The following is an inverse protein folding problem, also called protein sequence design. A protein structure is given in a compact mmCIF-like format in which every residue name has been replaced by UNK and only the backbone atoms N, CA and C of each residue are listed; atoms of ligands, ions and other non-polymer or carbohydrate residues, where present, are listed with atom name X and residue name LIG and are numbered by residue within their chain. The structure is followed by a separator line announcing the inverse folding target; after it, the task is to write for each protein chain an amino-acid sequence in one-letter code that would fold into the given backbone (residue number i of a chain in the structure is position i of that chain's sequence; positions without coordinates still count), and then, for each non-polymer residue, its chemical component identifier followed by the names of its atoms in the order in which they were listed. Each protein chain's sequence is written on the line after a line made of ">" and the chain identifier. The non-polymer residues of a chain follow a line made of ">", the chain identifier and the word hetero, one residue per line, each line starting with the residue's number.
data_IF_385883823394
#
_entry.id   IF_385883823394
#
_cell.length_a   1.000
_cell.length_b   1.000
_cell.length_c   1.000
_cell.angle_alpha   90.00
_cell.angle_beta   90.00
_cell.angle_gamma   90.00
#
_symmetry.space_group_name_H-M   'P 1'
#
loop_
_entity.id
_entity.type
_entity.pdbx_description
1 polymer ?
#
# COMPACT_ATOMS: atom_id res chain seq x y z
N UNK A 1 -2.83 -17.24 -51.96
CA UNK A 1 -3.17 -16.21 -51.92
C UNK A 1 -3.07 -15.53 -50.64
N UNK A 2 -2.97 -14.21 -50.43
CA UNK A 2 -2.80 -12.97 -49.12
C UNK A 2 -3.43 -13.77 -47.61
N UNK A 3 -2.85 -14.55 -46.81
CA UNK A 3 -3.82 -14.91 -45.55
C UNK A 3 -3.26 -13.44 -44.93
N UNK A 4 -4.55 -13.02 -44.47
CA UNK A 4 -4.69 -11.75 -43.71
C UNK A 4 -4.87 -12.12 -41.90
N UNK A 5 -3.82 -12.17 -41.35
CA UNK A 5 -3.64 -11.92 -39.80
C UNK A 5 -4.21 -10.42 -39.40
N UNK A 6 -5.15 -10.91 -38.38
CA UNK A 6 -5.78 -10.02 -37.42
C UNK A 6 -4.99 -10.01 -36.38
N UNK A 7 -5.20 -9.08 -35.85
CA UNK A 7 -4.85 -8.44 -34.25
C UNK A 7 -5.77 -9.40 -33.24
N UNK A 8 -5.63 -10.69 -32.97
CA UNK A 8 -6.06 -11.36 -31.68
C UNK A 8 -6.72 -10.57 -30.73
N UNK A 9 -8.02 -10.93 -29.89
CA UNK A 9 -8.06 -10.37 -28.55
C UNK A 9 -6.83 -11.58 -27.76
N UNK A 10 -6.18 -10.68 -26.84
CA UNK A 10 -4.85 -11.42 -26.35
C UNK A 10 -4.88 -11.58 -24.74
N UNK A 11 -6.24 -10.87 -24.49
CA UNK A 11 -6.70 -10.79 -22.73
C UNK A 11 -7.82 -10.08 -22.81
N UNK A 12 -8.64 -10.45 -21.84
CA UNK A 12 -9.78 -9.92 -21.29
C UNK A 12 -10.02 -8.33 -21.53
N UNK A 13 -10.86 -8.78 -22.76
CA UNK A 13 -11.56 -6.43 -23.28
C UNK A 13 -10.33 -5.53 -23.60
N UNK A 14 -9.09 -6.20 -24.00
CA UNK A 14 -8.34 -5.46 -24.87
C UNK A 14 -8.95 -4.60 -26.34
N UNK A 15 -8.87 -3.22 -26.60
CA UNK A 15 -9.35 -2.48 -27.74
C UNK A 15 -8.23 -2.63 -28.72
N UNK A 16 -7.17 -1.94 -28.42
CA UNK A 16 -5.80 -2.10 -28.88
C UNK A 16 -4.42 -2.01 -28.17
N UNK A 17 -3.44 -2.79 -28.93
CA UNK A 17 -2.27 -2.95 -28.43
C UNK A 17 -1.36 -2.17 -29.46
N UNK A 18 0.13 -1.82 -29.18
CA UNK A 18 1.11 -0.73 -29.78
C UNK A 18 2.53 -2.34 -29.69
N UNK A 19 2.59 -2.15 -31.43
CA UNK A 19 3.99 -2.68 -32.24
C UNK A 19 5.05 -2.31 -31.41
N UNK A 20 5.69 -2.91 -30.72
CA UNK A 20 7.11 -2.99 -30.03
C UNK A 20 8.33 -2.79 -31.07
N UNK A 21 8.46 -4.20 -31.36
CA UNK A 21 8.94 -4.67 -32.84
C UNK A 21 8.78 -5.58 -33.52
N UNK A 22 9.51 -5.52 -34.37
CA UNK A 22 8.88 -6.59 -35.78
C UNK A 22 10.00 -7.39 -36.23
N UNK A 23 9.81 -8.74 -35.79
CA UNK A 23 10.56 -9.97 -35.54
C UNK A 23 10.76 -10.32 -37.12
N UNK A 24 10.42 -10.18 -38.08
CA UNK A 24 10.41 -10.18 -39.65
C UNK A 24 10.38 -9.10 -40.42
N UNK A 25 10.96 -8.93 -41.78
CA UNK A 25 10.77 -8.13 -42.48
C UNK A 25 10.01 -8.74 -44.24
N UNK A 26 9.09 -7.73 -44.51
CA UNK A 26 8.55 -7.48 -46.06
C UNK A 26 9.25 -8.51 -46.69
N UNK A 27 8.90 -9.33 -47.45
CA UNK A 27 10.00 -10.23 -47.81
C UNK A 27 10.44 -11.44 -47.11
N UNK A 28 10.33 -11.59 -46.24
CA UNK A 28 11.45 -12.58 -45.07
C UNK A 28 10.12 -14.27 -45.65
N UNK A 29 10.52 -15.06 -45.42
CA UNK A 29 9.89 -16.68 -45.62
C UNK A 29 9.45 -16.39 -43.70
N UNK A 30 8.83 -16.91 -43.31
CA UNK A 30 8.01 -17.10 -41.86
C UNK A 30 7.56 -18.83 -41.90
N UNK A 31 8.12 -19.45 -40.88
CA UNK A 31 6.77 -20.53 -40.52
C UNK A 31 5.93 -20.53 -39.77
N UNK A 32 4.89 -21.62 -39.91
CA UNK A 32 4.16 -21.44 -39.11
C UNK A 32 4.66 -21.80 -37.19
N UNK A 33 4.07 -21.07 -37.07
CA UNK A 33 4.43 -20.56 -35.10
C UNK A 33 5.65 -20.26 -34.85
N UNK A 34 6.03 -19.61 -36.38
CA UNK A 34 7.09 -18.32 -36.17
C UNK A 34 6.96 -17.38 -35.19
N UNK A 35 7.99 -16.69 -34.35
CA UNK A 35 7.27 -15.20 -33.83
C UNK A 35 7.57 -14.22 -34.94
N UNK A 36 6.31 -13.59 -34.95
CA UNK A 36 6.11 -12.49 -36.22
C UNK A 36 6.84 -10.96 -35.42
N UNK A 37 6.17 -11.11 -34.47
CA UNK A 37 6.01 -9.33 -34.00
C UNK A 37 5.82 -9.29 -32.24
N UNK A 38 6.52 -8.42 -31.83
CA UNK A 38 6.02 -8.55 -30.00
C UNK A 38 5.37 -6.74 -30.29
N UNK A 39 3.97 -7.26 -29.50
CA UNK A 39 3.47 -6.55 -29.30
C UNK A 39 3.05 -6.20 -27.78
N UNK A 40 3.00 -4.75 -27.31
CA UNK A 40 2.82 -4.02 -25.92
C UNK A 40 0.96 -4.03 -25.33
N UNK A 41 0.46 -4.63 -24.76
CA UNK A 41 -0.60 -4.24 -24.03
C UNK A 41 -0.93 -3.48 -22.93
N UNK A 42 -1.50 -3.30 -22.69
CA UNK A 42 -1.78 -2.55 -21.09
C UNK A 42 -2.06 -3.29 -19.41
N UNK A 43 -1.00 -4.58 -19.79
CA UNK A 43 -0.41 -5.31 -18.97
C UNK A 43 0.94 -6.32 -19.32
N UNK A 44 0.62 -6.14 -20.51
CA UNK A 44 1.82 -7.66 -20.54
C UNK A 44 2.48 -7.03 -21.77
N UNK A 45 3.57 -7.51 -22.42
CA UNK A 45 4.01 -7.42 -23.65
C UNK A 45 4.50 -8.86 -23.87
N UNK A 46 4.12 -9.58 -25.46
CA UNK A 46 3.50 -10.54 -26.13
C UNK A 46 3.99 -10.64 -27.37
N UNK A 47 4.42 -12.26 -27.55
CA UNK A 47 4.96 -12.29 -29.01
C UNK A 47 3.61 -12.62 -29.98
N UNK A 48 3.74 -12.36 -31.00
CA UNK A 48 2.29 -13.13 -31.69
C UNK A 48 3.04 -13.96 -32.97
N UNK A 49 2.61 -15.24 -32.73
CA UNK A 49 3.25 -16.39 -33.98
C UNK A 49 2.76 -16.55 -35.11
N UNK A 50 3.10 -16.80 -35.93
CA UNK A 50 2.38 -16.41 -37.46
C UNK A 50 1.70 -18.03 -37.69
N UNK A 51 0.34 -17.30 -37.94
CA UNK A 51 -0.86 -18.56 -37.75
C UNK A 51 -0.30 -19.57 -39.12
N UNK A 52 0.05 -19.44 -40.76
CA UNK A 52 0.45 -19.77 -41.22
C UNK A 52 2.17 -19.82 -42.04
N UNK A 53 2.86 -20.93 -42.54
CA UNK A 53 3.94 -20.50 -43.37
C UNK A 53 3.50 -19.87 -44.91
N UNK A 54 4.30 -19.08 -45.02
CA UNK A 54 4.51 -18.23 -46.19
C UNK A 54 5.75 -17.17 -46.24
N UNK A 55 5.18 -16.44 -47.22
CA UNK A 55 6.29 -15.24 -47.52
C UNK A 55 5.76 -13.96 -47.06
N UNK A 56 5.79 -12.60 -46.20
CA UNK A 56 5.44 -11.82 -45.74
C UNK A 56 5.54 -10.38 -46.70
N UNK A 57 4.05 -10.32 -46.80
CA UNK A 57 3.72 -9.01 -48.13
C UNK A 57 3.52 -7.90 -47.25
N UNK A 58 3.28 -7.53 -46.30
CA UNK A 58 2.83 -6.55 -45.88
C UNK A 58 2.64 -6.59 -44.46
N UNK A 59 3.55 -5.46 -43.88
CA UNK A 59 3.24 -5.23 -42.25
C UNK A 59 2.10 -3.65 -42.16
N UNK A 60 1.22 -4.36 -41.27
CA UNK A 60 -0.14 -3.58 -40.92
C UNK A 60 0.00 -2.01 -40.44
N UNK A 61 1.32 -2.03 -39.23
CA UNK A 61 1.73 -1.27 -38.50
C UNK A 61 3.31 -0.76 -38.44
N UNK A 62 3.15 0.44 -37.92
CA UNK A 62 5.23 0.36 -37.91
C UNK A 62 4.91 0.37 -36.56
N UNK A 63 6.35 0.00 -36.24
CA UNK A 63 7.25 0.08 -34.64
C UNK A 63 6.70 1.63 -33.94
N UNK A 64 6.03 1.03 -32.74
CA UNK A 64 5.42 2.55 -32.20
C UNK A 64 4.01 2.69 -32.27
N UNK A 65 3.75 1.98 -33.17
CA UNK A 65 2.60 2.66 -33.67
C UNK A 65 1.08 1.72 -32.77
N UNK A 66 -0.16 1.89 -32.56
CA UNK A 66 -1.39 1.59 -32.67
C UNK A 66 -2.19 0.55 -32.91
N UNK A 67 -2.60 -0.34 -32.90
CA UNK A 67 -3.29 -1.04 -33.72
C UNK A 67 -4.35 -1.90 -32.80
N UNK A 68 -5.76 -1.71 -33.46
CA UNK A 68 -6.96 -2.25 -32.93
C UNK A 68 -7.41 -3.51 -33.07
N UNK A 69 -7.76 -4.39 -32.29
CA UNK A 69 -7.97 -5.94 -32.15
C UNK A 69 -8.77 -5.55 -33.20
N UNK A 70 -8.84 -6.81 -33.87
CA UNK A 70 -9.14 -6.84 -35.23
C UNK A 70 -8.49 -6.18 -36.88
N UNK A 71 -7.95 -5.15 -36.80
CA UNK A 71 -7.75 -4.70 -37.96
C UNK A 71 -6.19 -5.46 -38.09
N UNK A 72 -5.60 -5.50 -39.25
CA UNK A 72 -4.82 -6.40 -40.20
C UNK A 72 -3.65 -6.09 -39.30
N UNK A 73 -2.90 -6.96 -38.75
CA UNK A 73 -1.42 -7.46 -38.39
C UNK A 73 -0.41 -7.07 -39.30
N UNK A 74 -0.82 -8.18 -40.03
CA UNK A 74 0.80 -9.03 -41.29
C UNK A 74 -0.46 -9.46 -42.52
N UNK A 75 0.13 -9.42 -43.50
CA UNK A 75 -0.19 -10.24 -44.63
C UNK A 75 0.92 -11.55 -45.08
N UNK A 76 0.17 -12.41 -45.46
CA UNK A 76 1.29 -13.34 -45.55
C UNK A 76 0.95 -14.45 -46.75
N UNK A 77 1.77 -14.40 -48.10
CA UNK A 77 1.49 -15.11 -48.96
C UNK A 77 1.62 -16.33 -48.89
N UNK A 78 0.91 -17.40 -48.28
CA UNK A 78 0.85 -18.79 -48.25
C UNK A 78 0.97 -19.35 -49.47
N UNK A 79 0.69 -19.12 -50.49
CA UNK A 79 0.82 -20.08 -51.55
C UNK A 79 0.17 -21.16 -52.18
N UNK A 80 -1.44 -20.87 -51.31
CA UNK A 80 -2.49 -21.43 -51.63
C UNK A 80 -3.13 -20.94 -52.69
N UNK A 81 -3.70 -21.75 -53.86
CA UNK A 81 -4.53 -21.24 -54.72
C UNK A 81 -5.99 -22.65 -54.50
N UNK A 82 -7.08 -21.16 -53.95
CA UNK A 82 -8.30 -22.07 -53.87
C UNK A 82 -9.28 -21.27 -52.75
N UNK A 83 -10.01 -20.84 -52.79
CA UNK A 83 -11.70 -21.59 -52.35
C UNK A 83 -11.77 -21.85 -51.03
N UNK A 84 -12.44 -20.39 -50.68
CA UNK A 84 -13.80 -20.46 -49.91
C UNK A 84 -14.05 -21.29 -48.41
N UNK A 85 -13.77 -20.96 -47.48
CA UNK A 85 -15.00 -20.59 -46.26
C UNK A 85 -15.27 -20.32 -44.99
N UNK A 86 -16.10 -19.69 -44.81
CA UNK A 86 -16.32 -19.05 -44.09
C UNK A 86 -16.08 -20.07 -42.45
N UNK A 87 -15.55 -19.54 -41.21
CA UNK A 87 -15.98 -20.43 -40.07
C UNK A 87 -17.81 -19.91 -39.47
N UNK A 88 -18.03 -20.58 -39.96
CA UNK A 88 -19.86 -20.72 -38.55
C UNK A 88 -19.48 -21.23 -37.21
N UNK A 89 -20.24 -20.26 -36.40
CA UNK A 89 -19.56 -20.64 -35.09
C UNK A 89 -20.05 -21.42 -34.41
N UNK A 90 -19.60 -22.27 -33.41
CA UNK A 90 -19.68 -23.68 -32.95
C UNK A 90 -20.23 -23.49 -31.56
N UNK A 91 -21.38 -24.24 -31.34
CA UNK A 91 -22.41 -24.04 -30.18
C UNK A 91 -21.32 -24.16 -28.48
N UNK A 92 -21.97 -23.25 -27.81
CA UNK A 92 -21.66 -23.31 -26.40
C UNK A 92 -22.97 -24.99 -25.84
N UNK A 93 -22.20 -25.62 -24.59
CA UNK A 93 -23.15 -26.43 -24.17
C UNK A 93 -23.25 -25.95 -22.92
N UNK A 94 -24.70 -25.71 -22.68
CA UNK A 94 -25.13 -25.27 -21.46
C UNK A 94 -24.60 -26.58 -20.25
N UNK A 95 -24.55 -26.28 -19.48
CA UNK A 95 -24.87 -27.05 -17.83
C UNK A 95 -24.97 -25.96 -17.08
N UNK A 96 -26.08 -25.71 -16.69
CA UNK A 96 -26.76 -25.56 -15.42
C UNK A 96 -26.44 -26.32 -14.13
N UNK A 97 -26.03 -26.25 -13.10
CA UNK A 97 -26.44 -26.56 -11.65
C UNK A 97 -26.35 -25.54 -10.80
N UNK A 98 -27.61 -25.44 -10.31
CA UNK A 98 -27.88 -24.40 -9.21
C UNK A 98 -27.07 -25.46 -7.65
N UNK A 99 -26.46 -24.60 -6.78
CA UNK A 99 -26.24 -24.71 -5.73
C UNK A 99 -27.03 -23.71 -4.57
N UNK A 100 -27.91 -24.21 -4.10
CA UNK A 100 -28.77 -23.56 -3.30
C UNK A 100 -27.70 -22.82 -2.15
N UNK A 101 -28.16 -21.44 -1.61
CA UNK A 101 -27.62 -20.47 -0.62
C UNK A 101 -27.96 -21.22 0.45
N UNK A 102 -27.44 -21.79 1.35
CA UNK A 102 -27.98 -21.82 3.06
C UNK A 102 -27.39 -20.44 3.56
N UNK A 103 -28.85 -19.73 3.90
CA UNK A 103 -28.79 -18.24 4.75
C UNK A 103 -28.27 -18.86 6.23
N UNK A 104 -27.24 -18.29 6.89
CA UNK A 104 -26.59 -18.42 8.41
C UNK A 104 -28.11 -17.45 9.02
N UNK A 105 -28.94 -18.51 10.24
CA UNK A 105 -29.75 -18.21 10.92
C UNK A 105 -29.06 -17.17 11.85
N UNK A 106 -29.86 -16.13 12.24
CA UNK A 106 -29.88 -15.02 13.28
C UNK A 106 -30.25 -15.56 14.62
N UNK A 107 -28.95 -15.75 15.12
CA UNK A 107 -28.75 -16.35 16.88
C UNK A 107 -29.39 -15.26 17.85
N UNK A 108 -30.45 -15.62 18.17
CA UNK A 108 -31.05 -14.65 19.29
C UNK A 108 -30.25 -15.04 20.63
N UNK A 109 -30.61 -13.85 21.29
CA UNK A 109 -29.67 -13.85 22.78
C UNK A 109 -30.89 -14.96 23.51
N UNK A 110 -30.10 -16.08 24.05
CA UNK A 110 -31.18 -17.02 25.05
C UNK A 110 -30.91 -16.36 26.14
N UNK A 111 -31.94 -16.31 27.20
CA UNK A 111 -32.20 -15.70 28.46
C UNK A 111 -31.70 -17.00 29.21
N UNK A 112 -31.25 -16.32 30.19
CA UNK A 112 -30.29 -17.62 31.30
C UNK A 112 -31.77 -18.38 32.10
N UNK A 113 -31.41 -19.91 31.85
CA UNK A 113 -32.78 -19.94 32.65
C UNK A 113 -32.13 -20.41 34.69
N UNK A 114 -32.97 -19.51 35.48
CA UNK A 114 -32.89 -19.80 36.93
C UNK A 114 -32.59 -21.19 37.36
N UNK A 115 -32.01 -21.75 38.20
CA UNK A 115 -31.69 -22.69 39.21
C UNK A 115 -32.54 -24.36 38.78
N UNK A 116 -31.46 -25.10 38.40
CA UNK A 116 -31.75 -26.12 38.10
C UNK A 116 -30.10 -27.08 38.75
N UNK A 117 -30.35 -27.94 39.36
CA UNK A 117 -29.42 -29.55 40.03
C UNK A 117 -28.43 -29.18 38.92
N UNK A 118 -27.41 -28.96 38.82
CA UNK A 118 -25.96 -29.74 37.82
C UNK A 118 -25.82 -30.76 37.31
N UNK A 119 -26.36 -31.09 36.38
CA UNK A 119 -25.97 -32.76 35.82
C UNK A 119 -24.66 -32.65 35.49
N UNK A 120 -23.92 -33.05 36.00
CA UNK A 120 -21.90 -33.73 35.98
C UNK A 120 -21.74 -35.10 36.50
N UNK A 121 -20.70 -35.89 36.38
CA UNK A 121 -20.64 -36.87 36.62
C UNK A 121 -19.17 -36.18 37.77
N UNK A 122 -19.14 -37.20 38.81
CA UNK A 122 -17.80 -36.94 39.50
C UNK A 122 -16.45 -36.58 38.92
N UNK A 123 -16.37 -37.05 38.17
CA UNK A 123 -15.37 -36.79 37.01
C UNK A 123 -15.43 -35.74 36.56
N UNK A 124 -16.10 -35.45 35.78
CA UNK A 124 -16.42 -33.59 35.14
C UNK A 124 -16.51 -32.80 36.28
N UNK A 125 -16.96 -32.96 37.47
CA UNK A 125 -16.93 -32.17 38.95
C UNK A 125 -15.46 -31.84 39.72
N UNK A 126 -14.66 -33.04 39.49
CA UNK A 126 -13.38 -32.74 39.99
C UNK A 126 -12.70 -31.75 38.71
N UNK A 127 -12.36 -32.26 37.57
CA UNK A 127 -11.85 -31.54 36.32
C UNK A 127 -11.91 -29.97 36.44
N UNK A 128 -13.92 -29.76 36.63
CA UNK A 128 -14.39 -27.91 36.85
C UNK A 128 -13.25 -27.75 37.99
N UNK A 129 -13.42 -28.42 38.70
CA UNK A 129 -12.44 -27.41 40.19
C UNK A 129 -11.16 -27.18 39.89
N UNK A 130 -10.67 -28.06 39.32
CA UNK A 130 -9.20 -28.31 39.04
C UNK A 130 -8.48 -27.02 37.94
N UNK A 131 -9.60 -26.96 36.99
CA UNK A 131 -9.60 -25.70 35.81
C UNK A 131 -10.28 -24.72 36.00
N UNK A 132 -11.12 -24.12 37.53
CA UNK A 132 -11.29 -23.44 37.89
C UNK A 132 -13.12 -22.81 37.20
N UNK A 133 -13.56 -24.00 36.41
CA UNK A 133 -14.95 -23.27 35.47
C UNK A 133 -15.93 -23.88 36.39
N UNK A 134 -17.18 -22.46 36.49
CA UNK A 134 -18.36 -22.98 36.99
C UNK A 134 -19.29 -23.41 36.68
N UNK A 135 -19.43 -24.59 36.95
CA UNK A 135 -20.83 -25.65 36.02
C UNK A 135 -21.82 -25.14 36.26
N UNK A 136 -22.07 -24.37 36.87
CA UNK A 136 -23.44 -23.43 36.96
C UNK A 136 -24.08 -22.19 35.88
N UNK A 137 -22.70 -22.13 35.61
CA UNK A 137 -22.42 -21.83 34.02
C UNK A 137 -22.83 -22.34 32.53
N UNK A 138 -22.47 -23.58 32.33
CA UNK A 138 -22.16 -24.23 31.53
C UNK A 138 -23.75 -25.08 31.03
N UNK A 139 -23.69 -24.85 29.68
CA UNK A 139 -24.89 -25.85 28.84
C UNK A 139 -24.57 -27.26 28.54
N UNK A 140 -24.69 -28.50 29.27
CA UNK A 140 -24.44 -29.37 28.94
C UNK A 140 -24.81 -29.87 27.49
N UNK A 141 -23.71 -30.60 26.80
CA UNK A 141 -23.87 -31.25 25.36
C UNK A 141 -24.87 -32.65 25.55
N UNK A 142 -24.51 -33.46 26.79
CA UNK A 142 -24.94 -34.61 27.08
C UNK A 142 -26.23 -35.40 27.27
N UNK A 143 -26.87 -36.29 27.25
CA UNK A 143 -28.08 -36.99 27.00
C UNK A 143 -28.89 -36.11 28.58
N UNK A 144 -29.97 -35.52 28.20
CA UNK A 144 -30.93 -35.05 29.02
C UNK A 144 -30.21 -33.73 29.64
N UNK A 145 -29.20 -32.89 28.87
CA UNK A 145 -28.45 -32.00 29.82
C UNK A 145 -27.19 -31.78 30.54
N UNK A 146 -26.74 -32.97 30.21
CA UNK A 146 -25.14 -33.60 31.46
C UNK A 146 -24.05 -32.88 30.80
N UNK A 147 -23.28 -32.15 31.22
CA UNK A 147 -22.13 -31.34 32.11
C UNK A 147 -21.46 -32.64 31.50
N UNK A 148 -20.50 -32.73 30.10
CA UNK A 148 -19.30 -33.34 30.15
C UNK A 148 -18.27 -32.72 30.24
N UNK A 149 -16.75 -33.91 30.33
CA UNK A 149 -15.66 -33.42 30.29
C UNK A 149 -14.95 -32.74 29.37
N UNK A 150 -15.90 -32.74 28.11
CA UNK A 150 -15.46 -32.05 27.30
C UNK A 150 -15.92 -30.75 26.81
N UNK A 151 -17.49 -30.72 27.08
CA UNK A 151 -17.76 -29.07 27.71
C UNK A 151 -17.06 -28.50 28.77
N UNK A 152 -16.60 -29.15 30.14
CA UNK A 152 -15.31 -28.23 31.19
C UNK A 152 -14.20 -27.84 30.25
N UNK A 153 -13.35 -28.86 29.23
CA UNK A 153 -12.41 -28.33 28.73
C UNK A 153 -12.73 -27.37 27.70
N UNK A 154 -13.85 -27.63 27.03
CA UNK A 154 -14.29 -25.83 25.78
C UNK A 154 -14.29 -24.96 26.64
N UNK A 155 -14.48 -24.68 28.05
CA UNK A 155 -15.52 -23.87 28.74
C UNK A 155 -13.95 -23.40 29.52
N UNK A 156 -12.58 -24.11 29.58
CA UNK A 156 -11.76 -23.95 30.41
C UNK A 156 -10.66 -22.75 29.25
N UNK A 157 -10.74 -23.61 27.74
CA UNK A 157 -9.93 -22.88 26.76
C UNK A 157 -10.81 -21.23 26.36
N UNK A 158 -12.17 -21.10 27.12
CA UNK A 158 -12.43 -20.13 26.70
C UNK A 158 -12.02 -19.24 27.44
N UNK A 159 -12.44 -19.40 28.60
CA UNK A 159 -12.41 -18.72 29.91
C UNK A 159 -10.52 -18.32 29.92
N UNK A 160 -9.65 -19.01 29.24
CA UNK A 160 -7.89 -18.13 29.63
C UNK A 160 -8.50 -17.13 28.09
N UNK A 161 -9.52 -17.22 27.46
CA UNK A 161 -9.83 -16.17 26.18
C UNK A 161 -10.80 -15.15 26.87
N UNK A 162 -11.00 -15.30 27.81
CA UNK A 162 -12.01 -14.11 28.64
C UNK A 162 -11.09 -12.94 29.79
N UNK A 163 -10.96 -11.65 28.30
CA UNK A 163 -9.98 -10.38 29.01
C UNK A 163 -11.33 -10.47 30.22
N UNK A 164 -10.92 -10.40 31.52
CA UNK A 164 -11.65 -10.42 32.36
C UNK A 164 -11.26 -8.84 33.25
N UNK A 165 -10.17 -7.95 32.47
CA UNK A 165 -10.32 -6.59 33.03
C UNK A 165 -11.48 -5.72 31.97
N UNK A 166 -12.35 -4.45 32.73
CA UNK A 166 -12.76 -3.81 32.23
C UNK A 166 -11.84 -3.42 31.04
N UNK A 167 -12.19 -3.18 29.90
CA UNK A 167 -11.13 -2.80 28.90
C UNK A 167 -11.14 -0.79 29.51
N UNK A 168 -10.08 -0.31 30.05
CA UNK A 168 -9.98 0.97 30.21
C UNK A 168 -9.87 1.76 29.17
N UNK A 169 -11.40 2.66 28.78
CA UNK A 169 -11.51 3.59 27.86
C UNK A 169 -9.95 4.36 27.41
N UNK A 170 -9.90 3.73 26.03
CA UNK A 170 -8.52 4.46 24.96
C UNK A 170 -8.87 6.05 25.37
N UNK A 171 -7.83 6.41 26.00
CA UNK A 171 -7.74 7.81 26.06
C UNK A 171 -6.94 8.16 24.89
N UNK A 172 -7.91 8.21 23.89
CA UNK A 172 -7.91 9.19 23.04
C UNK A 172 -6.67 10.56 23.12
N UNK A 173 -5.71 10.86 22.92
CA UNK A 173 -4.84 11.71 22.83
C UNK A 173 -5.84 12.62 21.99
N UNK A 174 -5.84 14.17 23.11
CA UNK A 174 -6.48 15.07 22.62
C UNK A 174 -5.69 15.47 21.26
N UNK A 175 -6.77 15.30 20.01
CA UNK A 175 -6.10 16.08 18.60
C UNK A 175 -6.20 17.59 19.32
N UNK A 176 -4.20 17.65 19.08
CA UNK A 176 -4.21 19.63 18.76
C UNK A 176 -5.21 20.22 17.86
N UNK A 177 -6.42 21.45 18.79
CA UNK A 177 -6.67 22.01 17.70
C UNK A 177 -6.11 22.99 16.76
N UNK A 178 -5.01 22.28 15.52
CA UNK A 178 -4.59 23.09 14.71
C UNK A 178 -5.38 23.63 13.91
N UNK A 179 -6.80 23.65 13.60
CA UNK A 179 -7.59 23.89 12.73
C UNK A 179 -8.71 24.97 12.63
N UNK A 180 -8.62 25.30 13.91
CA UNK A 180 -9.90 26.03 14.52
C UNK A 180 -10.43 27.46 13.48
N UNK A 181 -9.49 28.11 12.72
CA UNK A 181 -9.82 29.00 11.96
C UNK A 181 -9.91 28.54 10.67
N UNK A 182 -9.58 27.34 10.23
CA UNK A 182 -9.73 27.17 8.35
C UNK A 182 -11.52 26.21 8.76
N UNK A 183 -11.80 25.89 9.70
CA UNK A 183 -13.16 25.44 9.95
C UNK A 183 -14.01 26.10 10.44
N UNK A 184 -13.66 27.23 10.64
CA UNK A 184 -14.76 28.66 10.68
C UNK A 184 -15.01 29.78 9.62
N UNK A 185 -15.05 29.46 8.64
CA UNK A 185 -15.34 30.35 7.41
C UNK A 185 -16.80 30.07 7.10
N UNK A 186 -17.50 31.14 7.22
CA UNK A 186 -18.35 31.65 6.60
C UNK A 186 -19.02 31.18 5.40
N UNK A 187 -20.17 30.73 5.64
CA UNK A 187 -21.35 30.04 4.15
C UNK A 187 -21.35 30.77 3.07
N UNK A 188 -20.71 30.36 2.12
CA UNK A 188 -20.47 31.73 0.66
C UNK A 188 -19.26 31.00 -0.42
N UNK A 189 -19.05 31.83 -1.07
CA UNK A 189 -18.03 31.74 -2.48
C UNK A 189 -16.61 32.25 -1.43
N UNK A 190 -15.65 31.54 -1.38
CA UNK A 190 -14.56 31.99 -1.09
C UNK A 190 -13.53 31.59 -2.25
N UNK A 191 -12.55 32.78 -2.86
CA UNK A 191 -11.38 32.78 -3.28
C UNK A 191 -10.09 31.69 -3.03
N UNK A 192 -10.06 30.91 -4.10
CA UNK A 192 -8.69 30.31 -3.85
C UNK A 192 -7.06 30.99 -4.02
N UNK A 193 -6.32 31.89 -2.94
CA UNK A 193 -5.46 32.46 -3.05
C UNK A 193 -4.21 32.56 -2.48
N UNK A 194 -3.20 33.27 -2.62
CA UNK A 194 -1.76 32.36 -1.56
C UNK A 194 -2.07 30.94 -1.71
N UNK A 195 -1.38 30.41 -0.12
CA UNK A 195 -0.76 29.09 -0.10
C UNK A 195 -2.04 28.13 -0.33
N UNK A 196 -3.12 28.64 -0.29
CA UNK A 196 -4.21 27.41 -0.71
C UNK A 196 -4.97 27.21 -1.58
N UNK A 197 -4.83 28.61 -2.54
CA UNK A 197 -4.52 28.54 -4.26
C UNK A 197 -3.61 27.55 -4.91
N UNK A 198 -2.30 27.90 -4.48
CA UNK A 198 -1.15 26.46 -4.61
C UNK A 198 -1.12 25.64 -4.64
N UNK A 199 -1.60 24.98 -3.00
CA UNK A 199 -1.98 23.37 -3.00
C UNK A 199 -3.18 23.07 -3.60
N UNK A 200 -3.90 23.86 -3.84
CA UNK A 200 -5.39 23.38 -4.78
C UNK A 200 -4.99 22.68 -6.05
N UNK A 201 -3.57 23.78 -6.68
CA UNK A 201 -3.20 23.22 -7.93
C UNK A 201 -2.52 22.02 -8.06
N UNK A 202 -1.43 22.29 -7.03
CA UNK A 202 -0.50 21.31 -6.91
C UNK A 202 -0.87 19.40 -7.33
N UNK A 203 -1.73 19.90 -5.96
CA UNK A 203 -3.37 18.70 -5.52
C UNK A 203 -3.46 18.19 -7.00
N UNK A 204 -4.42 19.14 -7.86
CA UNK A 204 -5.36 18.71 -9.03
C UNK A 204 -4.17 18.08 -9.77
N UNK A 205 -3.02 18.89 -10.03
CA UNK A 205 -1.89 18.53 -11.10
C UNK A 205 -1.46 17.23 -10.94
N UNK A 206 -0.86 16.88 -9.66
CA UNK A 206 -0.45 15.77 -9.06
C UNK A 206 -1.66 14.06 -9.11
N UNK A 207 -2.84 14.66 -8.80
CA UNK A 207 -3.70 13.28 -9.10
C UNK A 207 -4.44 13.42 -10.65
N UNK A 208 -3.98 14.23 -11.36
CA UNK A 208 -4.77 14.12 -12.92
C UNK A 208 -2.98 13.84 -13.31
N UNK A 209 -1.75 13.65 -13.09
CA UNK A 209 -0.64 13.04 -13.87
C UNK A 209 0.30 12.24 -13.09
N UNK A 210 -0.08 11.68 -12.01
CA UNK A 210 0.63 10.18 -11.62
C UNK A 210 -0.55 9.29 -11.10
N UNK A 211 -0.42 8.11 -11.51
CA UNK A 211 -1.06 7.00 -11.57
C UNK A 211 -0.33 6.51 -10.39
N UNK A 212 -1.10 6.95 -8.82
CA UNK A 212 -0.39 6.29 -7.47
C UNK A 212 -0.68 5.13 -7.10
N UNK A 213 0.12 3.95 -6.80
CA UNK A 213 -0.22 3.09 -5.76
C UNK A 213 0.10 3.34 -4.49
N UNK A 214 -0.26 2.35 -3.88
CA UNK A 214 0.04 2.54 -1.86
C UNK A 214 0.19 1.17 -1.71
N UNK A 215 1.24 1.22 -1.17
CA UNK A 215 1.85 -0.17 -0.47
C UNK A 215 1.76 -0.19 0.87
N UNK A 216 0.94 -0.73 1.93
CA UNK A 216 0.49 0.04 3.61
C UNK A 216 1.41 -1.48 4.13
N UNK A 217 1.58 -1.17 5.51
CA UNK A 217 1.94 -2.25 6.29
C UNK A 217 1.54 -1.77 7.81
N UNK A 218 1.87 -2.36 8.55
CA UNK A 218 1.41 -2.20 10.21
C UNK A 218 2.04 -2.91 11.44
N UNK A 219 2.95 -2.35 11.26
CA UNK A 219 4.54 -2.95 12.44
C UNK A 219 4.40 -2.85 13.77
N UNK A 220 5.05 -3.84 14.45
CA UNK A 220 4.82 -3.98 15.85
C UNK A 220 6.30 -2.88 16.23
N UNK A 221 5.94 -1.73 16.82
CA UNK A 221 6.80 -0.86 17.10
C UNK A 221 7.44 -0.47 18.79
N UNK A 222 7.26 -1.97 19.35
CA UNK A 222 7.51 -1.84 20.45
C UNK A 222 8.89 -1.43 20.80
N UNK A 223 9.87 -1.96 19.94
CA UNK A 223 11.53 -1.80 19.77
C UNK A 223 11.54 -0.13 19.35
N UNK A 224 11.32 0.36 18.34
CA UNK A 224 11.48 1.59 18.30
C UNK A 224 10.49 2.81 19.22
N UNK A 225 9.71 2.33 20.24
CA UNK A 225 8.75 2.88 21.51
C UNK A 225 10.19 3.22 22.09
N UNK A 226 10.87 2.01 22.54
CA UNK A 226 12.05 1.40 23.89
C UNK A 226 12.92 2.42 23.36
N UNK A 227 13.28 2.37 21.95
CA UNK A 227 14.21 3.28 21.33
C UNK A 227 14.35 4.68 21.71
N UNK A 228 13.46 4.93 21.10
CA UNK A 228 13.03 6.27 21.51
C UNK A 228 12.98 7.12 22.58
N UNK A 229 12.96 6.30 24.05
CA UNK A 229 12.26 6.55 24.91
C UNK A 229 13.83 5.97 25.70
N UNK A 230 14.80 5.73 25.22
CA UNK A 230 16.04 4.93 26.08
C UNK A 230 16.87 6.55 25.36
N UNK A 231 16.97 6.78 24.10
CA UNK A 231 17.87 7.97 23.82
C UNK A 231 17.02 9.59 24.08
N UNK A 232 15.87 9.27 24.23
CA UNK A 232 15.63 10.63 25.41
C UNK A 232 15.82 10.79 26.39
N UNK A 233 16.15 9.58 27.23
CA UNK A 233 16.63 9.82 28.28
C UNK A 233 18.18 9.92 28.65
N UNK A 234 18.82 9.88 27.40
CA UNK A 234 20.53 10.09 27.52
C UNK A 234 20.70 12.18 27.96
N UNK A 235 21.40 12.01 28.45
CA UNK A 235 22.69 13.12 28.86
C UNK A 235 22.98 13.80 27.25
N UNK A 236 22.30 14.11 26.34
CA UNK A 236 23.16 14.45 25.09
C UNK A 236 22.04 15.45 24.77
N UNK A 237 22.78 16.57 23.97
CA UNK A 237 22.00 17.94 23.39
C UNK A 237 21.02 16.83 22.06
N UNK A 238 19.80 17.42 21.44
CA UNK A 238 19.00 17.35 20.72
C UNK A 238 18.42 15.59 20.71
N UNK A 239 18.69 14.94 22.04
CA UNK A 239 18.41 13.53 22.57
C UNK A 239 16.95 13.49 22.61
N UNK A 240 16.31 15.06 23.49
CA UNK A 240 14.53 15.00 23.41
C UNK A 240 13.99 15.39 22.34
N UNK A 241 14.56 15.96 20.93
CA UNK A 241 13.72 16.26 19.77
C UNK A 241 14.08 14.76 18.76
N UNK A 242 14.35 13.28 19.44
CA UNK A 242 14.54 12.53 18.62
C UNK A 242 12.83 11.93 18.51
N UNK A 243 11.99 11.87 17.54
CA UNK A 243 10.67 11.23 17.82
C UNK A 243 10.76 9.97 16.53
N UNK A 244 9.67 9.36 16.58
CA UNK A 244 9.04 8.35 15.49
C UNK A 244 9.76 8.86 14.15
N UNK A 245 9.12 10.09 14.04
CA UNK A 245 9.30 10.32 12.44
C UNK A 245 10.72 10.90 11.84
N UNK A 246 11.71 11.10 13.22
CA UNK A 246 13.27 11.63 12.59
C UNK A 246 13.60 10.17 12.51
N UNK A 247 12.99 8.62 13.78
CA UNK A 247 13.64 7.48 13.19
C UNK A 247 13.62 7.47 11.84
N UNK A 248 12.50 7.26 11.61
CA UNK A 248 11.72 7.63 9.90
C UNK A 248 12.81 8.36 8.80
N UNK A 249 12.59 9.00 9.01
CA UNK A 249 13.62 10.02 8.48
C UNK A 249 14.48 9.76 7.78
N UNK A 250 15.71 9.22 9.16
CA UNK A 250 16.91 8.44 8.87
C UNK A 250 16.81 7.34 8.16
N UNK A 251 15.80 6.43 8.27
CA UNK A 251 15.75 5.19 7.96
C UNK A 251 15.38 4.75 6.39
N UNK A 252 14.29 6.38 6.19
CA UNK A 252 14.03 6.42 4.64
C UNK A 252 14.81 7.30 3.97
N UNK A 253 15.90 8.05 4.53
CA UNK A 253 17.09 8.73 3.94
C UNK A 253 17.98 7.52 3.10
N UNK A 254 18.30 6.37 4.49
CA UNK A 254 19.17 5.38 4.19
C UNK A 254 18.89 4.61 2.62
N UNK A 255 17.28 4.32 2.99
CA UNK A 255 16.54 3.45 2.15
C UNK A 255 17.16 3.98 0.47
N UNK A 256 16.64 5.43 0.56
CA UNK A 256 16.40 6.21 -0.95
C UNK A 256 18.18 6.43 -1.51
N UNK A 257 19.48 6.22 -0.32
CA UNK A 257 20.65 5.59 -1.13
C UNK A 257 20.47 4.46 -1.66
N UNK A 258 19.96 3.26 -1.33
CA UNK A 258 20.20 2.01 -1.72
C UNK A 258 18.62 1.98 -3.11
N UNK A 259 18.05 2.86 -3.15
CA UNK A 259 17.31 2.80 -4.27
C UNK A 259 16.85 4.07 -4.71
N UNK A 260 17.78 4.31 -5.35
CA UNK A 260 18.24 5.89 -5.87
C UNK A 260 16.80 6.13 -6.99
N UNK A 261 15.55 5.03 -7.47
CA UNK A 261 14.98 5.48 -8.61
C UNK A 261 13.58 5.31 -7.54
N UNK A 262 13.64 5.32 -6.31
CA UNK A 262 12.70 5.48 -5.72
C UNK A 262 13.03 7.45 -5.00
N UNK A 263 13.67 7.80 -5.05
CA UNK A 263 14.58 8.72 -5.04
C UNK A 263 14.12 9.82 -6.06
N UNK A 264 13.73 9.34 -7.14
CA UNK A 264 14.07 9.94 -9.17
C UNK A 264 12.84 10.73 -9.19
N UNK A 265 12.37 11.67 -10.32
CA UNK A 265 11.28 11.82 -10.58
C UNK A 265 11.63 11.62 -12.57
N UNK A 266 9.96 11.91 -12.68
CA UNK A 266 9.72 11.88 -14.31
C UNK A 266 10.02 13.41 -14.83
N UNK A 267 10.62 13.88 -15.64
CA UNK A 267 10.71 15.26 -16.73
C UNK A 267 10.22 14.48 -18.26
N UNK A 268 9.78 16.04 -18.85
CA UNK A 268 9.01 15.98 -19.72
C UNK A 268 7.13 15.84 -19.71
N UNK A 269 6.91 16.23 -20.68
CA UNK A 269 5.13 16.60 -20.49
C UNK A 269 4.69 16.12 -22.52
N UNK A 270 5.10 14.91 -22.88
CA UNK A 270 4.48 13.53 -21.53
C UNK A 270 6.25 13.56 -21.52
N UNK A 271 6.02 12.81 -20.40
CA UNK A 271 7.53 12.66 -19.68
C UNK A 271 8.31 11.69 -20.42
N UNK A 272 9.70 11.76 -20.69
CA UNK A 272 10.77 11.33 -21.69
C UNK A 272 11.50 10.82 -20.88
N UNK A 273 11.79 11.34 -20.03
CA UNK A 273 13.34 10.93 -19.05
C UNK A 273 13.07 10.83 -17.41
N UNK A 274 13.63 9.53 -16.62
CA UNK A 274 13.72 9.48 -15.57
C UNK A 274 15.32 10.40 -14.64
N UNK A 275 14.98 11.38 -13.81
CA UNK A 275 15.96 12.31 -13.64
C UNK A 275 16.14 11.99 -11.51
N UNK A 276 17.09 11.45 -11.48
CA UNK A 276 17.38 10.73 -10.24
C UNK A 276 18.74 11.55 -9.67
N UNK A 277 18.25 12.45 -8.59
CA UNK A 277 19.26 13.25 -7.85
C UNK A 277 20.11 12.44 -7.33
N UNK A 278 21.43 13.21 -7.20
CA UNK A 278 22.61 13.02 -6.64
C UNK A 278 22.59 13.03 -4.88
N UNK A 279 21.64 14.02 -4.38
CA UNK A 279 21.36 14.27 -2.75
C UNK A 279 19.90 13.56 -2.52
N UNK A 280 19.69 13.44 -1.22
CA UNK A 280 18.61 13.40 -0.70
C UNK A 280 17.86 14.54 -0.11
N UNK A 281 16.72 15.06 -0.60
CA UNK A 281 16.35 16.09 0.26
C UNK A 281 15.57 15.45 1.00
N UNK A 282 14.80 15.50 2.36
CA UNK A 282 13.52 15.20 2.55
C UNK A 282 12.63 16.47 2.75
N UNK A 283 11.46 16.87 2.26
CA UNK A 283 10.41 17.50 2.53
C UNK A 283 9.57 16.63 3.86
N UNK A 284 9.47 17.76 4.54
CA UNK A 284 8.78 17.28 5.97
C UNK A 284 7.23 18.08 6.13
N UNK A 285 6.39 17.27 5.88
CA UNK A 285 4.91 17.66 5.86
C UNK A 285 4.74 18.50 7.26
N UNK A 286 4.75 19.80 7.70
CA UNK A 286 4.12 19.95 8.99
C UNK A 286 3.01 21.41 8.58
N UNK A 287 1.87 20.95 9.91
CA UNK A 287 0.69 21.79 9.98
C UNK A 287 1.31 22.92 10.54
N UNK A 288 0.37 23.87 9.67
CA UNK A 288 0.74 25.66 10.68
C UNK A 288 -1.16 25.98 10.66
N UNK A 289 -0.60 27.14 10.94
CA UNK A 289 -2.53 28.08 11.45
C UNK A 289 -2.41 28.66 9.56
N UNK A 290 -1.76 28.59 8.49
CA UNK A 290 -2.13 28.97 7.33
C UNK A 290 -2.24 27.73 6.43
N UNK A 291 -2.17 26.38 7.12
CA UNK A 291 -2.71 25.11 6.21
C UNK A 291 -0.92 24.45 6.29
N UNK A 292 -1.19 23.01 5.60
CA UNK A 292 0.16 22.44 5.56
C UNK A 292 1.04 22.96 4.67
N UNK A 293 2.01 22.74 5.07
CA UNK A 293 3.44 23.08 4.17
C UNK A 293 4.94 22.00 4.55
N UNK A 294 5.23 22.38 3.40
CA UNK A 294 6.43 21.27 3.56
C UNK A 294 7.69 21.94 3.29
N UNK A 295 8.23 21.83 4.23
CA UNK A 295 9.71 22.34 4.56
C UNK A 295 10.62 21.49 3.84
N UNK A 296 11.99 21.80 3.57
CA UNK A 296 12.88 20.29 2.95
C UNK A 296 14.19 20.50 3.69
N UNK A 297 14.27 19.28 4.08
CA UNK A 297 15.72 19.20 4.77
C UNK A 297 16.62 18.75 3.84
N UNK A 298 18.02 19.20 3.55
CA UNK A 298 18.64 19.11 2.76
C UNK A 298 19.94 18.35 3.23
N UNK A 299 20.34 17.15 2.09
CA UNK A 299 21.49 16.34 2.25
C UNK A 299 21.10 15.69 3.16
N UNK A 300 19.90 15.20 3.69
CA UNK A 300 19.19 14.08 4.48
C UNK A 300 20.23 12.94 4.72
N UNK A 301 20.51 12.35 3.85
CA UNK A 301 21.42 10.79 3.93
C UNK A 301 22.58 11.42 4.79
N UNK A 302 23.24 12.77 4.75
CA UNK A 302 24.58 12.92 5.29
C UNK A 302 24.18 13.33 6.95
N UNK A 303 23.11 13.32 7.28
CA UNK A 303 22.51 13.54 8.81
C UNK A 303 22.93 12.10 9.38
N UNK A 304 23.39 12.14 10.98
CA UNK A 304 23.14 11.04 11.53
C UNK A 304 21.80 11.76 12.33
N UNK A 305 21.23 10.32 13.55
CA UNK A 305 20.06 10.48 13.70
C UNK A 305 19.88 11.95 14.80
N UNK A 306 20.79 12.26 15.23
CA UNK A 306 21.03 13.69 16.20
C UNK A 306 20.96 14.96 15.38
N UNK A 307 21.52 15.46 14.20
CA UNK A 307 21.82 16.22 13.01
C UNK A 307 20.05 16.13 12.39
N UNK A 308 19.70 15.09 12.13
CA UNK A 308 18.43 14.96 11.31
C UNK A 308 16.63 15.53 12.68
N UNK A 309 17.40 15.44 13.77
CA UNK A 309 16.62 15.53 14.89
C UNK A 309 16.74 16.95 15.08
N UNK A 310 17.87 17.62 14.99
CA UNK A 310 18.24 19.48 14.72
C UNK A 310 17.31 19.55 13.82
N UNK A 311 17.53 19.32 12.32
CA UNK A 311 17.30 20.15 11.43
C UNK A 311 15.54 19.87 11.07
N UNK A 312 15.10 18.66 11.62
CA UNK A 312 13.54 18.35 11.31
C UNK A 312 13.24 19.78 12.58
N UNK A 313 13.23 19.47 12.92
CA UNK A 313 12.89 20.66 14.51
C UNK A 313 13.08 22.19 14.07
N UNK A 314 14.08 22.11 13.29
CA UNK A 314 14.52 23.94 13.26
C UNK A 314 13.37 24.23 11.73
N UNK A 315 13.37 22.98 10.88
CA UNK A 315 12.53 23.47 9.69
C UNK A 315 10.90 23.58 10.38
N UNK A 316 10.82 22.63 10.94
CA UNK A 316 9.60 22.74 11.70
C UNK A 316 8.78 24.15 12.30
N UNK A 317 10.30 24.30 13.34
CA UNK A 317 9.55 25.71 14.50
C UNK A 317 9.77 26.98 13.38
N UNK A 318 10.49 26.63 12.14
CA UNK A 318 10.19 27.83 11.56
C UNK A 318 9.14 28.08 10.91
N UNK A 319 8.76 26.99 10.33
CA UNK A 319 7.51 26.62 9.37
C UNK A 319 6.54 27.27 10.42
N UNK A 320 6.10 26.94 11.66
CA UNK A 320 4.89 27.50 12.67
C UNK A 320 5.01 28.60 12.71
N UNK A 321 6.24 29.77 12.94
CA UNK A 321 6.42 30.75 13.28
C UNK A 321 6.68 31.61 11.55
N UNK A 322 5.99 31.00 10.45
CA UNK A 322 5.84 31.68 8.94
C UNK A 322 7.08 32.46 8.76
N UNK A 323 8.58 32.07 9.40
CA UNK A 323 9.76 32.38 8.50
C UNK A 323 10.38 31.46 7.88
N UNK A 324 9.80 31.13 6.46
CA UNK A 324 10.33 29.94 5.75
C UNK A 324 10.42 31.29 4.39
N UNK A 325 11.64 31.13 3.17
CA UNK A 325 11.93 31.18 2.05
C UNK A 325 10.94 30.28 0.98
N UNK A 326 10.84 30.90 0.02
CA UNK A 326 10.39 29.92 -0.64
C UNK A 326 11.53 29.01 -1.36
N UNK A 327 12.86 29.33 -0.64
CA UNK A 327 14.25 28.52 -1.13
C UNK A 327 13.92 27.21 0.11
N UNK A 328 13.47 27.36 1.15
CA UNK A 328 13.02 26.41 1.86
C UNK A 328 11.75 25.65 1.74
N UNK A 329 11.06 25.72 0.95
CA UNK A 329 10.30 24.96 0.18
C UNK A 329 9.95 24.22 -1.15
N UNK A 330 11.17 24.26 -1.20
CA UNK A 330 11.88 23.78 -2.85
C UNK A 330 12.70 22.80 -2.75
N UNK A 331 12.66 21.88 -4.16
CA UNK A 331 14.03 20.79 -3.91
C UNK A 331 13.75 19.93 -3.64
N UNK A 332 13.14 18.97 -2.64
CA UNK A 332 12.72 18.04 -1.90
C UNK A 332 12.59 16.97 -3.31
N UNK A 333 12.85 15.87 -2.92
CA UNK A 333 13.08 14.92 -3.64
C UNK A 333 12.04 13.93 -3.42
N UNK A 334 11.67 13.46 -2.08
CA UNK A 334 10.72 12.98 -1.47
C UNK A 334 10.36 13.73 0.03
N UNK A 335 9.16 12.99 -0.05
CA UNK A 335 8.21 13.64 0.95
C UNK A 335 7.91 12.56 1.98
N UNK A 336 8.19 13.07 3.70
CA UNK A 336 7.32 12.53 4.81
C UNK A 336 6.52 13.17 4.63
N UNK A 337 5.52 12.67 5.42
CA UNK A 337 4.07 13.50 6.11
C UNK A 337 3.67 12.31 7.23
N UNK A 338 3.67 12.84 8.79
CA UNK A 338 3.22 12.26 10.35
C UNK A 338 1.39 12.83 10.17
N UNK A 339 0.45 11.94 9.71
CA UNK A 339 -0.83 12.38 10.10
C UNK A 339 -1.24 12.14 11.54
N UNK A 340 -0.04 10.84 11.84
CA UNK A 340 -0.18 10.30 12.84
C UNK A 340 -0.41 11.17 14.37
N UNK A 341 0.20 12.00 14.42
CA UNK A 341 0.08 13.32 15.61
C UNK A 341 -1.36 13.40 14.98
N UNK A 342 -2.14 13.41 14.61
CA UNK A 342 -3.88 13.78 14.79
C UNK A 342 -4.59 12.41 14.77
N UNK A 343 -4.06 11.29 15.45
CA UNK A 343 -4.37 10.29 15.74
C UNK A 343 -4.89 9.63 14.44
N UNK A 344 -4.33 9.44 13.00
CA UNK A 344 -5.16 9.10 11.91
C UNK A 344 -3.92 7.73 11.75
N UNK A 345 -4.96 6.46 11.39
CA UNK A 345 -4.14 5.19 11.17
C UNK A 345 -3.46 4.60 10.09
N UNK A 346 -4.43 4.77 8.66
CA UNK A 346 -3.87 5.00 7.59
C UNK A 346 -4.54 6.24 6.60
N UNK A 347 -3.45 6.49 5.70
CA UNK A 347 -4.16 7.36 4.79
C UNK A 347 -3.42 7.04 3.54
N UNK A 348 -3.83 7.86 2.46
CA UNK A 348 -3.26 8.24 0.80
C UNK A 348 -2.42 8.96 0.82
N UNK A 349 -1.41 9.09 1.28
CA UNK A 349 -1.06 10.94 0.79
C UNK A 349 -0.67 10.32 -0.91
N UNK A 350 -0.57 12.20 -0.91
CA UNK A 350 -0.93 12.73 -2.49
C UNK A 350 0.77 13.41 -2.63
N UNK A 351 0.96 12.74 -3.40
CA UNK A 351 2.88 12.90 -4.23
C UNK A 351 2.95 13.97 -4.48
N UNK A 352 3.69 15.00 -3.86
CA UNK A 352 3.86 15.83 -4.60
C UNK A 352 4.63 16.40 -5.68
N UNK A 353 3.65 17.60 -6.58
CA UNK A 353 4.77 17.16 -7.52
C UNK A 353 6.48 17.48 -8.18
N UNK A 354 6.58 16.89 -8.88
CA UNK A 354 8.45 16.14 -9.53
C UNK A 354 8.96 15.37 -8.05
N UNK A 355 8.25 14.82 -7.61
CA UNK A 355 8.70 13.54 -7.11
C UNK A 355 7.81 12.32 -7.35
N UNK A 356 9.04 11.22 -7.10
CA UNK A 356 8.37 9.71 -7.42
C UNK A 356 7.62 8.91 -6.63
N UNK A 357 7.52 9.50 -5.12
CA UNK A 357 7.37 8.63 -4.09
C UNK A 357 7.15 9.87 -2.83
N UNK A 358 6.18 8.77 -1.69
CA UNK A 358 5.82 9.85 -0.19
C UNK A 358 5.87 8.99 0.59
N UNK A 359 6.33 8.90 1.82
CA UNK A 359 5.97 8.28 2.94
C UNK A 359 4.85 8.78 3.92
N UNK A 360 4.07 8.45 4.18
CA UNK A 360 3.04 8.09 5.17
C UNK A 360 3.14 7.53 6.64
N UNK A 361 2.91 8.35 7.98
CA UNK A 361 3.29 7.53 8.87
C UNK A 361 1.78 7.58 10.01
N UNK A 362 1.44 6.72 10.29
CA UNK A 362 0.11 6.58 11.22
C UNK A 362 0.65 6.79 13.00
N UNK A 363 -0.86 6.88 13.51
CA UNK A 363 -0.68 7.19 14.71
C UNK A 363 0.03 5.34 15.80
N UNK A 364 1.11 5.63 16.25
CA UNK A 364 1.74 4.73 17.20
C UNK A 364 0.66 4.68 18.28
N UNK A 365 0.36 3.04 18.11
CA UNK A 365 -1.06 2.44 19.47
C UNK A 365 -0.72 1.78 19.78
N UNK A 366 -1.31 1.10 20.64
CA UNK A 366 -1.56 -0.11 21.30
C UNK A 366 -2.56 -1.25 20.19
N UNK A 367 -2.42 -2.37 20.07
CA UNK A 367 -3.32 -2.83 18.74
C UNK A 367 -3.24 -4.88 19.20
N UNK A 368 -4.12 -5.07 18.99
CA UNK A 368 -3.87 -6.71 18.94
C UNK A 368 -3.12 -7.24 18.35
N UNK A 369 -1.91 -8.30 18.14
CA UNK A 369 -1.28 -8.91 17.15
C UNK A 369 -0.77 -10.17 17.53
N UNK A 370 -0.73 -11.22 16.22
CA UNK A 370 -0.78 -12.28 16.80
C UNK A 370 0.84 -12.44 17.49
N UNK A 371 1.23 -13.15 18.29
CA UNK A 371 2.76 -13.34 18.67
C UNK A 371 3.01 -14.50 18.99
N UNK A 372 3.61 -15.60 18.46
CA UNK A 372 3.66 -16.93 18.77
C UNK A 372 2.37 -17.88 19.14
N UNK A 373 1.41 -17.56 18.38
CA UNK A 373 -0.18 -18.15 18.29
C UNK A 373 -0.82 -17.51 19.01
N UNK A 374 -0.29 -16.56 20.11
CA UNK A 374 -1.31 -15.18 21.09
C UNK A 374 -1.67 -14.18 20.78
N UNK A 375 -3.05 -13.48 20.95
CA UNK A 375 -3.01 -12.13 20.62
C UNK A 375 -2.29 -11.28 21.94
N UNK A 376 -1.62 -10.74 21.73
CA UNK A 376 -1.28 -9.78 22.53
C UNK A 376 -1.51 -7.98 22.36
N UNK A 377 -1.85 -7.56 23.28
CA UNK A 377 -1.50 -6.14 22.77
C UNK A 377 -0.08 -5.45 22.57
N UNK A 378 0.21 -4.61 21.49
CA UNK A 378 1.29 -4.37 21.09
C UNK A 378 1.27 -3.29 20.54
N UNK A 379 2.40 -1.92 21.18
CA UNK A 379 2.76 -0.66 20.06
C UNK A 379 2.69 -1.00 18.28
N UNK A 380 1.37 -0.39 18.01
CA UNK A 380 1.90 -0.50 16.43
C UNK A 380 2.14 0.57 15.64
N UNK A 381 3.09 0.59 14.33
CA UNK A 381 2.72 1.94 13.55
C UNK A 381 2.69 1.69 12.61
N UNK A 382 1.53 1.87 12.01
CA UNK A 382 1.27 2.16 10.59
C UNK A 382 2.03 2.75 9.33
N UNK A 383 2.81 2.09 8.37
CA UNK A 383 3.85 3.04 7.48
C UNK A 383 2.70 2.45 6.05
N UNK A 384 2.70 3.91 5.12
CA UNK A 384 2.39 3.67 3.85
C UNK A 384 3.17 4.46 3.10
N UNK A 385 3.33 3.76 1.45
CA UNK A 385 4.17 4.48 0.78
C UNK A 385 3.27 4.33 -0.11
N UNK A 386 3.64 6.04 -0.93
CA UNK A 386 2.77 6.10 -2.02
C UNK A 386 3.84 6.44 -2.93
N UNK A 387 3.46 5.18 -4.04
CA UNK A 387 4.70 5.78 -5.42
C UNK A 387 4.05 5.98 -6.60
N UNK A 388 4.68 6.68 -7.68
CA UNK A 388 4.34 6.80 -9.09
C UNK A 388 4.14 5.62 -9.75
N UNK A 389 3.22 4.95 -10.54
CA UNK A 389 3.91 3.69 -10.84
C UNK A 389 4.15 3.86 -12.16
N UNK A 390 4.55 4.83 -12.74
CA UNK A 390 5.27 5.16 -13.62
C UNK A 390 6.96 4.88 -13.91
N UNK A 391 6.98 4.90 -12.57
CA UNK A 391 8.37 5.21 -12.05
C UNK A 391 8.88 3.74 -11.63
N UNK A 392 8.48 3.30 -10.06
CA UNK A 392 8.09 2.74 -9.06
C UNK A 392 6.92 1.50 -9.62
N UNK A 393 7.44 -0.07 -9.65
CA UNK A 393 6.52 -1.11 -9.78
C UNK A 393 6.43 -1.25 -8.08
N UNK A 394 5.17 -2.26 -8.71
CA UNK A 394 5.17 -2.99 -6.71
C UNK A 394 5.93 -3.19 -6.44
N UNK A 395 6.76 -4.70 -6.77
CA UNK A 395 7.87 -5.12 -5.93
C UNK A 395 8.92 -3.76 -5.69
N UNK A 396 9.57 -3.14 -6.55
CA UNK A 396 10.51 -1.40 -5.92
C UNK A 396 9.82 -0.97 -4.76
N UNK A 397 8.50 -0.67 -4.80
CA UNK A 397 7.96 0.21 -3.56
C UNK A 397 7.84 -1.05 -2.65
N UNK A 398 7.71 -2.02 -2.65
CA UNK A 398 7.92 -3.34 -1.45
C UNK A 398 8.82 -3.17 -1.31
N UNK A 399 9.97 -3.67 -2.20
CA UNK A 399 11.87 -3.78 -1.31
C UNK A 399 11.84 -2.24 -0.40
N UNK A 400 11.80 -1.26 -0.83
CA UNK A 400 11.79 0.06 -0.36
C UNK A 400 11.24 0.35 1.14
N UNK A 401 9.78 -0.11 1.01
CA UNK A 401 8.76 0.11 1.76
C UNK A 401 9.32 -1.10 2.86
N UNK A 402 9.80 -1.95 2.75
CA UNK A 402 10.51 -3.18 3.46
C UNK A 402 11.70 -2.54 4.39
N UNK A 403 12.34 -2.43 3.45
CA UNK A 403 13.69 -1.82 3.53
C UNK A 403 13.48 -0.78 5.16
N UNK A 404 12.78 0.44 4.98
CA UNK A 404 12.18 1.37 6.11
C UNK A 404 11.74 0.59 7.05
N UNK A 405 10.98 0.02 6.95
CA UNK A 405 10.56 -1.17 8.27
C UNK A 405 11.09 -1.76 9.01
N UNK A 406 12.15 -2.70 7.97
CA UNK A 406 13.43 -3.53 8.83
C UNK A 406 13.76 -2.33 9.78
N UNK A 407 14.03 -0.96 9.29
CA UNK A 407 14.74 -0.47 10.19
C UNK A 407 14.38 0.58 11.57
N UNK A 408 12.93 0.51 11.33
CA UNK A 408 12.36 0.62 12.15
C UNK A 408 11.53 -0.26 13.13
N UNK A 409 12.00 -1.60 13.16
CA UNK A 409 11.62 -2.78 14.03
C UNK A 409 12.79 -2.56 14.63
N UNK A 410 14.25 -2.59 14.25
CA UNK A 410 15.31 -2.40 14.63
C UNK A 410 16.25 -1.61 14.58
N UNK A 411 16.05 -0.39 15.16
CA UNK A 411 16.71 1.00 15.11
C UNK A 411 17.77 1.12 15.64
N UNK A 412 17.96 0.37 16.71
CA UNK A 412 19.93 0.12 16.77
C UNK A 412 21.40 0.77 16.05
N UNK A 413 20.89 -0.01 15.18
CA UNK A 413 21.56 -0.52 13.79
C UNK A 413 21.59 1.35 13.17
N UNK A 414 20.35 2.29 13.37
CA UNK A 414 20.85 3.59 13.04
C UNK A 414 21.41 4.45 14.02
N UNK A 415 22.02 3.86 15.16
CA UNK A 415 23.51 5.00 15.30
C UNK A 415 24.59 4.28 15.31
N UNK A 416 24.92 3.27 14.53
CA UNK A 416 25.86 3.22 13.57
C UNK A 416 26.06 3.33 12.18
N UNK A 417 27.08 3.96 12.02
CA UNK A 417 27.54 4.63 10.35
C UNK A 417 27.37 3.18 9.85
N UNK A 418 27.04 3.54 8.66
CA UNK A 418 27.70 2.42 7.51
C UNK A 418 29.18 2.10 6.99
#
# INVERSE_FOLDING_TARGET
>A
MAHRFLLPDIGEGLEEAEVVEWLVAVGDVVARDQPLVEVLTDKASSELPSPVAGTVLRLGAAEGERIQVGEVLIEIDDGSDDGQDAPRPADTPDATKAATTETPATLEPATAPTGGRVKASPATRRLALEVGVDLAALRGSGPGGRISVDDVRAAATMGELSVTEPLKPVRRSPVSPIHTELGQMEAGRHDLRGIRGVVARNMARSWSEIPHIHTMDEVDASLLVDFRNRIRSMDRRGADAVTHLVVAAVAAARALRRFPMVNGHLEGDPADAIVIPESVNLGIAVATQRGLIVPVVRDADTLDLFAMAEAITEVADRARADDLSAADLSGATFTITNYGSLGGRFATPIIPPGQGAILGLGSVAERPVAVDGAVVARPTLPVVLGADHRLIDGDLAEAFRRTVVDDLIEPLHLLVGD
#
